data_IF_001510843735
#
_entry.id   IF_001510843735
#
_cell.length_a   1.000
_cell.length_b   1.000
_cell.length_c   1.000
_cell.angle_alpha   90.00
_cell.angle_beta   90.00
_cell.angle_gamma   90.00
#
_symmetry.space_group_name_H-M   'P 1'
#
loop_
_entity.id
_entity.type
_entity.pdbx_description
1 polymer ?
#
# COMPACT_ATOMS: atom_id res chain seq x y z
N UNK A 1 10.03 -15.39 33.80
CA UNK A 1 10.13 -16.84 32.74
C UNK A 1 11.67 -16.54 31.60
N UNK A 2 12.95 -17.06 32.12
CA UNK A 2 13.49 -17.04 30.53
C UNK A 2 13.39 -17.29 29.17
N UNK A 3 13.74 -16.99 28.22
CA UNK A 3 13.59 -17.09 26.99
C UNK A 3 13.68 -18.75 26.37
N UNK A 4 14.41 -18.96 27.18
CA UNK A 4 15.08 -20.60 26.82
C UNK A 4 14.14 -21.91 27.40
N UNK A 5 13.20 -21.56 28.30
CA UNK A 5 11.99 -22.05 29.31
C UNK A 5 10.88 -22.65 27.90
N UNK A 6 10.49 -21.33 27.27
CA UNK A 6 9.46 -21.73 26.28
C UNK A 6 10.12 -22.68 24.95
N UNK A 7 11.09 -23.02 24.95
CA UNK A 7 11.54 -23.73 23.59
C UNK A 7 11.53 -25.11 24.46
N UNK A 8 12.17 -25.50 25.58
CA UNK A 8 11.84 -26.47 25.91
C UNK A 8 10.70 -27.75 26.36
N UNK A 9 9.42 -26.22 26.52
CA UNK A 9 8.50 -26.90 26.66
C UNK A 9 7.74 -27.01 25.09
N UNK A 10 7.99 -26.62 24.13
CA UNK A 10 7.02 -27.51 22.91
C UNK A 10 7.91 -28.16 21.81
N UNK A 11 8.77 -28.59 22.28
CA UNK A 11 9.78 -29.32 21.87
C UNK A 11 9.35 -30.87 22.27
N UNK A 12 7.87 -31.49 21.90
CA UNK A 12 7.92 -32.90 21.84
C UNK A 12 6.72 -33.67 20.89
N UNK A 13 6.87 -33.60 19.55
CA UNK A 13 5.67 -34.06 18.93
C UNK A 13 6.29 -34.15 17.46
N UNK A 14 7.18 -34.54 16.78
CA UNK A 14 8.24 -35.41 15.83
C UNK A 14 8.47 -36.71 16.07
N UNK A 15 8.09 -37.98 15.62
CA UNK A 15 8.37 -39.40 15.71
C UNK A 15 7.00 -39.85 15.16
N UNK A 16 7.07 -40.32 13.84
CA UNK A 16 7.01 -41.43 13.08
C UNK A 16 5.73 -41.39 12.22
N UNK A 17 5.73 -41.33 10.96
CA UNK A 17 5.48 -42.36 9.91
C UNK A 17 6.16 -42.23 8.35
N UNK A 18 7.23 -43.35 8.75
CA UNK A 18 7.14 -44.57 7.81
C UNK A 18 7.56 -44.41 6.46
N UNK A 19 8.30 -44.29 5.24
CA UNK A 19 8.57 -44.26 4.26
C UNK A 19 7.44 -45.47 3.47
N UNK A 20 7.66 -44.54 2.29
CA UNK A 20 6.69 -44.96 1.15
C UNK A 20 7.16 -44.71 -0.04
N UNK A 21 8.00 -45.04 -1.57
CA UNK A 21 8.40 -44.60 -1.83
C UNK A 21 7.57 -43.71 -3.44
N UNK A 22 7.75 -42.60 -2.94
CA UNK A 22 6.59 -41.29 -4.03
C UNK A 22 8.27 -41.35 -4.74
N UNK A 23 8.54 -42.31 -5.74
CA UNK A 23 9.55 -42.17 -7.02
C UNK A 23 8.67 -42.15 -8.15
N UNK A 24 7.58 -41.87 -8.43
CA UNK A 24 6.91 -41.37 -9.37
C UNK A 24 5.67 -40.60 -9.51
N UNK A 25 6.55 -39.07 -9.64
CA UNK A 25 5.92 -38.13 -10.55
C UNK A 25 6.98 -36.78 -9.98
N UNK A 26 7.93 -37.24 -10.49
CA UNK A 26 8.71 -35.84 -10.70
C UNK A 26 8.39 -35.20 -12.23
N UNK A 27 7.11 -35.23 -12.83
CA UNK A 27 7.30 -34.51 -14.15
C UNK A 27 5.96 -33.45 -14.63
N UNK A 28 5.42 -33.24 -13.18
CA UNK A 28 4.62 -31.86 -13.41
C UNK A 28 4.75 -30.80 -11.78
N UNK A 29 6.02 -30.81 -11.00
CA UNK A 29 6.56 -29.71 -10.46
C UNK A 29 8.39 -29.31 -11.22
N UNK A 30 7.73 -28.17 -11.86
CA UNK A 30 8.97 -26.97 -11.54
C UNK A 30 8.99 -25.99 -12.75
N UNK A 31 7.79 -25.14 -12.97
CA UNK A 31 7.78 -24.08 -13.61
C UNK A 31 8.65 -22.90 -12.33
N UNK A 32 9.27 -22.95 -12.10
CA UNK A 32 10.33 -22.21 -11.27
C UNK A 32 9.48 -20.87 -11.67
N UNK A 33 8.78 -20.16 -11.13
CA UNK A 33 8.31 -19.03 -11.46
C UNK A 33 9.33 -17.73 -10.72
N UNK A 34 10.01 -17.09 -11.59
CA UNK A 34 11.66 -16.47 -11.71
C UNK A 34 10.76 -15.14 -10.27
N UNK A 35 11.36 -14.80 -9.57
CA UNK A 35 10.93 -13.63 -8.55
C UNK A 35 10.89 -12.44 -9.48
N UNK A 36 9.50 -12.22 -9.45
CA UNK A 36 8.94 -10.89 -10.59
C UNK A 36 9.43 -9.58 -9.58
N UNK A 37 10.64 -9.08 -10.60
CA UNK A 37 11.27 -7.87 -10.57
C UNK A 37 10.01 -6.96 -9.70
N UNK A 38 10.98 -7.09 -8.40
CA UNK A 38 9.10 -5.73 -8.25
C UNK A 38 9.26 -4.69 -8.56
N UNK A 39 7.89 -3.83 -8.82
CA UNK A 39 8.00 -2.66 -9.61
C UNK A 39 8.64 -1.74 -8.43
N UNK A 40 8.92 -0.12 -8.65
CA UNK A 40 9.09 0.46 -7.94
C UNK A 40 8.05 2.53 -8.13
N UNK A 41 8.34 2.59 -7.09
CA UNK A 41 6.68 4.10 -7.45
C UNK A 41 7.28 5.35 -7.05
N UNK A 42 7.13 6.29 -7.57
CA UNK A 42 6.81 7.83 -6.65
C UNK A 42 5.44 7.58 -6.22
N UNK A 43 5.27 8.38 -4.89
CA UNK A 43 4.21 8.81 -4.53
C UNK A 43 4.34 10.16 -4.05
N UNK A 44 3.63 10.91 -4.67
CA UNK A 44 3.18 12.37 -4.27
C UNK A 44 1.45 12.04 -3.89
N UNK A 45 1.58 13.19 -3.02
CA UNK A 45 0.30 14.23 -2.38
C UNK A 45 0.28 15.26 -2.51
N UNK A 46 -1.13 15.71 -3.29
CA UNK A 46 -1.48 17.32 -3.09
C UNK A 46 -2.65 17.33 -2.80
N UNK A 47 -3.03 18.21 -2.22
CA UNK A 47 -4.67 18.88 -1.39
C UNK A 47 -5.34 19.45 -2.82
N UNK A 48 -6.42 18.82 -2.99
CA UNK A 48 -6.70 19.20 -4.17
C UNK A 48 -8.02 19.74 -3.75
N UNK A 49 -8.58 19.58 -2.62
CA UNK A 49 -9.85 20.38 -2.14
C UNK A 49 -9.51 20.49 -0.82
N UNK A 50 -9.87 22.17 -0.49
CA UNK A 50 -9.52 22.68 1.16
C UNK A 50 -10.30 24.13 1.37
N UNK A 51 -10.93 23.80 2.61
CA UNK A 51 -11.50 25.38 3.10
C UNK A 51 -10.73 26.22 2.86
N UNK A 52 -11.07 27.60 2.78
CA UNK A 52 -10.37 28.16 2.39
C UNK A 52 -9.55 28.74 4.15
N UNK A 53 -10.56 28.48 5.04
CA UNK A 53 -10.47 28.88 6.67
C UNK A 53 -10.15 27.64 7.21
N UNK A 54 -9.66 26.54 6.55
CA UNK A 54 -8.75 25.23 7.27
C UNK A 54 -7.41 25.52 8.01
N UNK A 55 -7.38 25.08 8.74
CA UNK A 55 -6.61 25.42 10.21
C UNK A 55 -5.13 24.01 9.48
N UNK A 56 -5.24 23.66 8.63
CA UNK A 56 -3.88 22.47 8.67
C UNK A 56 -3.58 22.11 7.46
N UNK A 57 -4.31 22.24 6.19
CA UNK A 57 -3.19 22.11 5.27
C UNK A 57 -4.20 23.31 3.87
N UNK A 58 -3.71 23.85 3.38
CA UNK A 58 -4.41 24.72 2.06
C UNK A 58 -4.09 23.55 0.82
N UNK A 59 -5.28 24.33 -0.08
CA UNK A 59 -5.68 24.05 -1.65
C UNK A 59 -3.95 24.25 -2.12
N UNK A 60 -3.38 22.82 -2.70
CA UNK A 60 -2.48 22.81 -3.32
C UNK A 60 -1.14 22.46 -2.67
N UNK A 61 -1.13 22.30 -1.32
CA UNK A 61 -0.03 22.13 -0.77
C UNK A 61 0.39 20.60 -1.25
N UNK A 62 1.54 20.28 -1.48
CA UNK A 62 2.11 19.07 -1.90
C UNK A 62 3.28 18.49 -1.43
N UNK A 63 3.34 17.08 -0.88
CA UNK A 63 4.23 16.30 -0.09
C UNK A 63 4.33 14.93 -0.64
N UNK A 64 5.40 14.88 -0.24
CA UNK A 64 6.39 13.31 -0.83
C UNK A 64 6.42 12.62 0.03
N UNK A 65 5.90 11.09 -0.33
CA UNK A 65 5.78 10.52 0.37
C UNK A 65 6.88 8.88 0.84
N UNK A 66 7.52 8.64 0.92
CA UNK A 66 7.66 8.83 2.39
C UNK A 66 7.96 9.90 3.53
N UNK A 67 8.96 10.81 2.59
CA UNK A 67 9.70 11.97 3.13
C UNK A 67 8.90 12.97 4.56
N UNK A 68 7.90 13.11 3.35
CA UNK A 68 6.81 14.37 3.88
C UNK A 68 5.92 13.98 4.81
N UNK A 69 5.38 12.69 5.08
CA UNK A 69 4.56 11.56 5.35
C UNK A 69 4.29 12.43 7.10
N UNK A 70 4.98 12.51 8.12
CA UNK A 70 5.21 13.79 8.69
C UNK A 70 4.87 15.03 9.23
N UNK A 71 4.33 15.57 8.14
CA UNK A 71 4.19 17.35 7.98
C UNK A 71 2.67 17.07 7.41
N UNK A 72 2.23 15.87 7.09
CA UNK A 72 0.46 15.74 7.21
C UNK A 72 -0.06 15.74 8.68
N UNK A 73 -0.93 16.26 8.65
CA UNK A 73 -1.95 16.29 10.21
C UNK A 73 -2.67 15.15 10.25
N UNK A 74 -2.48 14.27 11.79
CA UNK A 74 -3.14 13.60 12.09
C UNK A 74 -4.19 12.72 11.42
N UNK A 75 -5.07 13.51 11.43
CA UNK A 75 -6.75 13.11 10.43
C UNK A 75 -6.02 12.87 9.07
N UNK A 76 -5.79 13.95 8.59
CA UNK A 76 -5.63 13.62 6.94
C UNK A 76 -4.33 12.16 6.89
N UNK A 77 -3.76 12.12 7.46
CA UNK A 77 -2.53 11.07 7.93
C UNK A 77 -3.06 9.68 8.11
N UNK A 78 -3.75 9.73 8.84
CA UNK A 78 -4.83 8.20 9.04
C UNK A 78 -5.69 7.29 7.93
N UNK A 79 -6.07 9.02 7.25
CA UNK A 79 -7.06 8.27 6.07
C UNK A 79 -6.63 7.94 5.03
N UNK A 80 -5.16 8.42 4.79
CA UNK A 80 -4.10 8.32 4.06
C UNK A 80 -3.52 6.72 3.90
N UNK A 81 -3.19 6.27 5.36
CA UNK A 81 -2.18 5.32 5.25
C UNK A 81 -2.12 3.96 4.31
N UNK A 82 -4.00 3.62 4.11
CA UNK A 82 -4.14 2.38 3.64
C UNK A 82 -4.02 2.16 2.10
N UNK A 83 -4.18 3.34 1.99
CA UNK A 83 -4.04 3.74 0.21
C UNK A 83 -2.78 3.68 0.02
N UNK A 84 -2.03 4.57 0.53
CA UNK A 84 -0.24 4.82 0.05
C UNK A 84 0.15 2.92 0.53
N UNK A 85 -0.33 2.77 1.47
CA UNK A 85 0.20 1.30 1.40
C UNK A 85 -0.42 0.69 0.46
N UNK A 86 -1.30 -0.29 -0.24
CA UNK A 86 -1.77 -0.27 -1.48
C UNK A 86 -1.30 0.05 -3.06
N UNK A 87 -1.10 1.02 -3.09
CA UNK A 87 -0.28 2.04 -3.77
C UNK A 87 1.39 1.69 -4.05
N UNK A 88 1.92 1.60 -2.94
CA UNK A 88 3.21 1.44 -2.83
C UNK A 88 3.65 -0.02 -3.26
N UNK A 89 2.70 -1.10 -2.90
CA UNK A 89 2.73 -1.96 -2.89
C UNK A 89 2.18 -2.82 -4.51
N UNK A 90 1.93 -2.02 -5.47
CA UNK A 90 1.16 -1.94 -6.51
C UNK A 90 -0.11 -2.55 -6.79
N UNK A 91 -0.92 -2.46 -5.81
CA UNK A 91 -2.72 -2.54 -5.77
C UNK A 91 -2.85 -1.81 -6.53
N UNK A 92 -3.89 -1.91 -7.56
CA UNK A 92 -4.80 -1.29 -7.77
C UNK A 92 -6.33 -1.25 -7.96
N UNK A 93 -6.84 0.13 -7.75
CA UNK A 93 -8.38 0.02 -6.75
C UNK A 93 -9.12 0.43 -8.58
N UNK A 94 -10.19 -0.40 -8.31
CA UNK A 94 -10.65 0.03 -10.09
C UNK A 94 -11.69 0.57 -10.24
N UNK A 95 -12.36 0.73 -9.37
CA UNK A 95 -13.14 1.93 -8.59
C UNK A 95 -12.73 3.10 -9.26
N UNK A 96 -13.51 4.27 -10.82
CA UNK A 96 -12.89 5.70 -11.31
C UNK A 96 -13.51 6.78 -10.86
N UNK A 97 -14.65 6.52 -10.35
CA UNK A 97 -15.46 8.32 -9.86
C UNK A 97 -15.56 8.78 -11.65
N UNK A 98 -16.33 8.12 -12.21
CA UNK A 98 -16.28 8.79 -13.48
C UNK A 98 -17.32 9.71 -13.04
N UNK A 99 -17.20 10.42 -13.94
CA UNK A 99 -18.25 11.91 -14.37
C UNK A 99 -18.25 12.58 -12.82
N UNK A 100 -17.30 12.35 -12.17
CA UNK A 100 -16.79 13.59 -10.98
C UNK A 100 -15.70 14.19 -11.13
N UNK A 101 -15.32 15.25 -10.21
CA UNK A 101 -13.91 15.59 -10.17
C UNK A 101 -13.29 15.50 -9.47
N UNK A 102 -13.36 13.32 -9.12
CA UNK A 102 -12.39 13.23 -8.65
C UNK A 102 -12.21 11.80 -9.75
N UNK A 103 -12.78 12.01 -10.73
CA UNK A 103 -12.37 10.73 -11.31
C UNK A 103 -10.40 10.44 -11.65
N UNK A 104 -10.31 8.82 -11.92
CA UNK A 104 -8.87 8.46 -11.89
C UNK A 104 -8.62 8.06 -12.80
N UNK A 105 -7.20 8.21 -12.92
CA UNK A 105 -6.35 7.78 -13.82
C UNK A 105 -6.09 6.18 -13.00
N UNK A 106 -6.09 5.21 -14.32
CA UNK A 106 -5.61 4.05 -13.35
C UNK A 106 -4.50 3.50 -14.43
N UNK A 107 -2.78 3.43 -13.82
CA UNK A 107 -1.81 2.82 -14.85
C UNK A 107 -1.84 3.39 -16.48
N UNK A 108 -2.29 4.70 -17.09
CA UNK A 108 -2.22 5.41 -17.63
C UNK A 108 -0.65 5.93 -17.80
N UNK A 109 0.07 5.61 -18.55
CA UNK A 109 1.68 5.51 -19.14
C UNK A 109 2.33 5.51 -17.57
N UNK A 110 1.72 4.61 -16.67
CA UNK A 110 2.24 4.30 -15.49
C UNK A 110 2.23 5.10 -14.16
N UNK A 111 0.78 5.95 -14.78
CA UNK A 111 0.82 6.76 -13.45
C UNK A 111 -0.85 6.19 -12.91
N UNK A 112 -0.83 6.28 -11.76
CA UNK A 112 -2.37 5.97 -10.94
C UNK A 112 -2.13 7.04 -9.89
N UNK A 113 -4.09 7.65 -9.68
CA UNK A 113 -4.50 8.51 -9.09
C UNK A 113 -4.94 7.98 -8.01
N UNK A 114 -5.66 8.42 -6.64
CA UNK A 114 -6.61 8.56 -5.65
C UNK A 114 -6.84 9.51 -5.27
N UNK A 115 -7.90 9.42 -4.64
CA UNK A 115 -8.83 10.64 -3.48
C UNK A 115 -9.38 10.33 -2.41
N UNK A 116 -8.65 10.66 -1.60
CA UNK A 116 -8.84 10.52 -0.10
C UNK A 116 -9.23 11.41 0.41
N UNK A 117 -10.92 11.66 1.23
CA UNK A 117 -10.92 12.90 2.11
C UNK A 117 -10.93 12.52 3.23
N UNK A 118 -10.57 13.95 3.46
CA UNK A 118 -9.84 14.05 5.59
C UNK A 118 -11.38 13.89 6.39
N UNK A 119 -11.16 12.99 7.49
CA UNK A 119 -12.79 12.82 7.99
C UNK A 119 -12.69 13.92 9.37
N UNK A 120 -11.93 15.07 9.56
CA UNK A 120 -12.69 16.22 9.94
C UNK A 120 -13.72 17.05 9.24
N UNK A 121 -14.47 17.05 9.89
CA UNK A 121 -15.61 17.88 8.90
C UNK A 121 -15.33 19.44 8.93
N UNK A 122 -13.65 20.13 10.15
CA UNK A 122 -13.84 21.33 9.66
C UNK A 122 -13.18 22.12 8.99
N UNK A 123 -12.69 20.79 8.56
CA UNK A 123 -11.36 21.21 7.31
C UNK A 123 -11.37 20.90 6.15
N UNK A 124 -12.71 20.02 5.88
CA UNK A 124 -13.39 19.65 4.65
C UNK A 124 -12.02 19.55 3.40
N UNK A 125 -11.05 19.01 3.42
CA UNK A 125 -9.96 18.48 2.82
C UNK A 125 -10.34 17.78 1.77
N UNK A 126 -10.13 17.38 1.12
CA UNK A 126 -9.96 16.00 -0.32
C UNK A 126 -8.30 16.20 -0.56
N UNK A 127 -7.69 14.82 -0.35
CA UNK A 127 -6.09 14.63 -0.82
C UNK A 127 -6.14 14.36 -2.14
N UNK A 128 -5.19 14.47 -2.86
CA UNK A 128 -4.78 13.69 -4.32
C UNK A 128 -3.72 12.75 -4.49
N UNK A 129 -3.38 11.94 -4.49
CA UNK A 129 -2.17 11.04 -4.53
C UNK A 129 -2.04 10.77 -5.92
N UNK A 130 -0.83 11.07 -6.46
CA UNK A 130 -0.46 10.30 -7.81
C UNK A 130 0.97 9.51 -7.75
N UNK A 131 0.50 8.33 -7.57
CA UNK A 131 1.79 7.08 -7.58
C UNK A 131 2.35 7.05 -9.49
N UNK A 132 3.26 7.12 -9.56
CA UNK A 132 4.21 7.09 -11.10
C UNK A 132 5.20 5.91 -11.05
N UNK A 133 5.10 4.85 -11.61
CA UNK A 133 5.84 4.07 -12.04
C UNK A 133 7.76 4.80 -11.81
N UNK A 134 8.74 4.17 -11.40
CA UNK A 134 9.60 4.59 -11.78
C UNK A 134 10.64 3.47 -12.75
N UNK A 135 10.82 3.54 -14.18
CA UNK A 135 11.39 2.72 -15.03
C UNK A 135 12.89 2.78 -14.77
N UNK A 136 13.25 1.60 -14.18
CA UNK A 136 14.93 1.28 -13.77
C UNK A 136 15.72 0.22 -14.74
#
# INVERSE_FOLDING_TARGET
MDRTDFIKKAGCGMIGLTAAPFLVNSAIAQEQDQPKKRRRFKIEIEIYEAREDTWCHKKGDKFEYPADFGKICPWLRTSLNDFLRLLENDVTLTWKYEGTPYEKLINQDGITTEYVRCPDPTSNLVAKITRTEITS
#
